data_IF_893998897101
#
_entry.id   IF_893998897101
#
_cell.length_a   1.000
_cell.length_b   1.000
_cell.length_c   1.000
_cell.angle_alpha   90.00
_cell.angle_beta   90.00
_cell.angle_gamma   90.00
#
_symmetry.space_group_name_H-M   'P 1'
#
loop_
_entity.id
_entity.type
_entity.pdbx_description
1 polymer ?
#
# COMPACT_ATOMS: atom_id res chain seq x y z
N UNK A 1 26.51 6.15 33.66
CA UNK A 1 27.23 4.88 32.87
C UNK A 1 27.61 4.74 31.86
N UNK A 2 29.02 4.29 32.49
CA UNK A 2 30.12 3.85 30.60
C UNK A 2 29.57 3.73 29.73
N UNK A 3 30.47 4.60 28.48
CA UNK A 3 30.21 4.50 27.40
C UNK A 3 30.23 3.12 26.88
N UNK A 4 31.09 2.10 27.19
CA UNK A 4 31.46 0.60 27.14
C UNK A 4 29.85 -0.28 27.66
N UNK A 5 29.40 0.32 28.42
CA UNK A 5 28.17 -0.40 29.07
C UNK A 5 27.27 -0.50 28.38
N UNK A 6 26.93 1.17 27.52
CA UNK A 6 25.75 1.43 26.94
C UNK A 6 26.11 0.65 25.13
N UNK A 7 26.92 0.11 25.08
CA UNK A 7 27.54 -0.58 23.51
C UNK A 7 27.09 -1.90 23.96
N UNK A 8 27.43 -2.48 25.55
CA UNK A 8 27.27 -3.89 25.68
C UNK A 8 25.48 -4.43 25.59
N UNK A 9 24.78 -3.22 26.47
CA UNK A 9 23.64 -3.37 26.15
C UNK A 9 23.07 -3.11 24.93
N UNK A 10 23.31 -2.49 23.95
CA UNK A 10 23.00 -2.26 22.76
C UNK A 10 23.06 -3.64 21.91
N UNK A 11 24.46 -4.50 22.57
CA UNK A 11 24.65 -5.67 21.66
C UNK A 11 23.48 -6.25 21.98
N UNK A 12 23.57 -6.96 23.08
CA UNK A 12 22.52 -7.48 23.90
C UNK A 12 21.55 -7.21 23.59
N UNK A 13 20.92 -5.98 23.36
CA UNK A 13 19.33 -5.87 22.68
C UNK A 13 19.15 -6.03 21.02
N UNK A 14 20.30 -6.02 20.41
CA UNK A 14 20.23 -6.30 18.93
C UNK A 14 20.22 -7.62 18.78
N UNK A 15 20.87 -8.68 19.63
CA UNK A 15 21.09 -10.20 19.27
C UNK A 15 19.52 -10.70 20.22
N UNK A 16 19.30 -9.91 21.15
CA UNK A 16 17.54 -10.49 21.47
C UNK A 16 16.69 -10.57 20.60
N UNK A 17 16.85 -8.99 19.76
CA UNK A 17 15.78 -8.90 18.55
C UNK A 17 16.15 -9.67 17.22
N UNK A 18 17.34 -10.16 17.35
CA UNK A 18 17.66 -11.03 15.88
C UNK A 18 17.05 -12.59 16.28
N UNK A 19 16.99 -12.77 17.72
CA UNK A 19 16.73 -14.40 17.97
C UNK A 19 15.29 -14.20 19.01
N UNK A 20 14.43 -13.09 18.39
CA UNK A 20 13.22 -13.02 18.41
C UNK A 20 12.38 -13.59 16.87
N UNK A 21 13.32 -13.02 15.95
CA UNK A 21 13.31 -13.72 14.50
C UNK A 21 13.73 -14.77 14.07
N UNK A 22 12.63 -15.77 15.21
CA UNK A 22 13.41 -17.13 14.28
C UNK A 22 13.26 -17.30 13.11
N UNK A 23 13.87 -18.49 12.26
CA UNK A 23 13.89 -18.61 10.98
C UNK A 23 12.15 -18.66 10.78
N UNK A 24 12.34 -17.60 9.57
CA UNK A 24 11.44 -17.48 8.72
C UNK A 24 11.79 -18.87 8.21
N UNK A 25 10.92 -19.90 8.33
CA UNK A 25 10.56 -21.11 7.85
C UNK A 25 9.22 -20.22 6.86
N UNK A 26 9.88 -19.96 5.76
CA UNK A 26 9.04 -19.77 4.83
C UNK A 26 7.48 -20.77 4.65
N UNK A 27 6.83 -20.27 5.26
CA UNK A 27 5.42 -21.28 5.05
C UNK A 27 5.14 -21.58 3.25
N UNK A 28 5.38 -23.07 3.74
CA UNK A 28 5.31 -23.95 2.63
C UNK A 28 4.10 -23.72 1.79
N UNK A 29 4.03 -22.98 0.91
CA UNK A 29 2.82 -22.32 0.51
C UNK A 29 2.25 -23.56 -0.30
N UNK A 30 1.62 -24.55 0.02
CA UNK A 30 0.55 -25.66 -0.35
C UNK A 30 0.17 -25.20 -1.61
N UNK A 31 0.96 -25.51 -2.61
CA UNK A 31 0.97 -25.33 -3.76
C UNK A 31 -0.46 -26.35 -4.50
N UNK A 32 -1.43 -25.27 -4.47
CA UNK A 32 -2.67 -25.03 -5.34
C UNK A 32 -1.76 -24.80 -6.55
N UNK A 33 -1.46 -25.54 -7.37
CA UNK A 33 -1.00 -25.14 -8.53
C UNK A 33 -1.76 -23.80 -9.45
N UNK A 34 -2.34 -22.67 -8.44
CA UNK A 34 -2.32 -21.79 -9.68
C UNK A 34 -1.35 -21.38 -10.84
N UNK A 35 -1.56 -21.45 -11.22
CA UNK A 35 -0.80 -21.03 -12.68
C UNK A 35 -0.96 -19.83 -12.40
N UNK A 36 -0.17 -19.07 -11.84
CA UNK A 36 0.37 -17.57 -11.77
C UNK A 36 0.15 -17.10 -13.26
N UNK A 37 0.70 -17.57 -13.92
CA UNK A 37 1.06 -16.80 -15.51
C UNK A 37 -0.56 -17.05 -16.16
N UNK A 38 -1.50 -17.65 -15.55
CA UNK A 38 -3.23 -17.55 -15.86
C UNK A 38 -3.54 -16.15 -16.01
N UNK A 39 -3.25 -15.82 -14.52
CA UNK A 39 -3.65 -14.27 -14.33
C UNK A 39 -3.46 -12.96 -15.34
N UNK A 40 -4.23 -12.31 -15.48
CA UNK A 40 -3.90 -11.36 -16.59
C UNK A 40 -4.24 -10.12 -15.95
N UNK A 41 -4.68 -9.71 -15.04
CA UNK A 41 -5.43 -8.69 -14.85
C UNK A 41 -4.99 -8.38 -13.20
N UNK A 42 -4.27 -7.53 -12.49
CA UNK A 42 -4.50 -7.21 -10.84
C UNK A 42 -5.54 -5.79 -10.82
N UNK A 43 -6.67 -5.98 -9.61
CA UNK A 43 -7.33 -5.03 -9.42
C UNK A 43 -6.85 -4.39 -7.97
N UNK A 44 -6.44 -3.26 -7.43
CA UNK A 44 -6.06 -2.86 -6.34
C UNK A 44 -6.86 -2.00 -5.51
N UNK A 45 -7.02 -2.41 -4.58
CA UNK A 45 -7.89 -1.59 -3.41
C UNK A 45 -6.91 -1.64 -2.18
N UNK A 46 -7.25 -0.14 -1.51
CA UNK A 46 -6.46 -0.24 0.02
C UNK A 46 -6.18 1.43 0.64
N UNK A 47 -4.78 1.41 0.71
CA UNK A 47 -4.58 2.56 1.30
C UNK A 47 -2.96 2.76 1.12
N UNK A 48 -2.22 3.85 1.71
CA UNK A 48 -1.04 3.96 1.36
C UNK A 48 0.21 3.05 0.77
N UNK A 49 -0.11 1.50 1.74
CA UNK A 49 0.93 0.26 0.95
C UNK A 49 0.41 -0.06 -0.17
N UNK A 50 -0.58 -0.12 -0.82
CA UNK A 50 -1.05 -0.21 -2.16
C UNK A 50 -0.98 0.78 -3.43
N UNK A 51 -1.40 2.64 -2.82
CA UNK A 51 -1.88 3.17 -4.17
C UNK A 51 -0.18 3.79 -4.58
N UNK A 52 -0.92 3.57 -6.32
CA UNK A 52 0.38 3.63 -6.86
C UNK A 52 0.54 5.41 -7.48
N UNK A 53 -0.51 6.23 -7.01
CA UNK A 53 -1.30 7.77 -7.67
C UNK A 53 -1.95 8.22 -7.42
N UNK A 54 -3.30 7.53 -6.87
CA UNK A 54 -4.24 7.79 -6.61
C UNK A 54 -4.46 9.60 -5.85
N UNK A 55 -3.71 9.38 -4.46
CA UNK A 55 -3.58 10.05 -3.45
C UNK A 55 -3.45 11.78 -4.06
N UNK A 56 -3.64 12.70 -3.81
CA UNK A 56 -3.60 14.36 -4.41
C UNK A 56 -1.98 14.45 -4.36
N UNK A 57 -2.05 15.54 -5.61
CA UNK A 57 -0.32 15.64 -5.73
C UNK A 57 0.06 16.59 -4.11
N UNK A 58 -0.42 17.27 -3.58
CA UNK A 58 0.06 17.90 -2.43
C UNK A 58 0.03 17.10 -1.30
N UNK A 59 -0.49 15.56 -1.33
CA UNK A 59 0.26 14.55 -0.12
C UNK A 59 1.82 14.55 -0.25
N UNK A 60 2.28 14.31 0.85
CA UNK A 60 3.78 13.94 0.86
C UNK A 60 4.54 12.97 0.34
N UNK A 61 3.18 12.01 -0.66
CA UNK A 61 3.61 11.03 -1.69
C UNK A 61 4.48 11.74 -2.73
N UNK A 62 4.03 12.89 -3.25
CA UNK A 62 4.30 13.44 -4.32
C UNK A 62 5.50 14.39 -4.09
N UNK A 63 6.44 14.41 -3.31
CA UNK A 63 7.19 14.87 -2.93
C UNK A 63 8.58 14.23 -2.42
N UNK A 64 9.81 14.88 -2.07
CA UNK A 64 10.80 14.26 -2.21
C UNK A 64 11.18 13.90 -0.71
N UNK A 65 11.47 12.73 -0.17
CA UNK A 65 12.27 11.86 -1.56
C UNK A 65 11.81 10.58 -1.71
N UNK A 66 10.44 10.80 -1.63
CA UNK A 66 9.58 9.82 -2.33
C UNK A 66 9.91 9.01 -3.72
N UNK A 67 10.25 8.26 -4.19
CA UNK A 67 10.24 7.61 -5.47
C UNK A 67 11.84 7.64 -6.03
N UNK A 68 12.71 8.68 -4.72
CA UNK A 68 13.95 8.50 -5.38
C UNK A 68 15.15 7.08 -5.96
N UNK A 69 14.49 5.89 -5.18
CA UNK A 69 15.41 4.37 -5.79
C UNK A 69 14.38 4.01 -6.74
N UNK A 70 13.49 4.62 -6.97
CA UNK A 70 12.28 4.24 -8.20
C UNK A 70 10.85 4.83 -8.02
N UNK A 71 10.91 5.79 -9.77
CA UNK A 71 11.40 5.51 -10.63
C UNK A 71 12.63 6.70 -10.66
N UNK A 72 12.68 7.43 -9.54
CA UNK A 72 14.05 8.21 -9.73
C UNK A 72 13.11 9.95 -9.50
N UNK A 73 12.06 9.73 -9.16
CA UNK A 73 11.30 11.40 -8.94
C UNK A 73 9.74 10.76 -8.24
N UNK A 74 9.46 11.36 -7.52
CA UNK A 74 8.01 11.40 -6.64
C UNK A 74 6.78 10.81 -7.70
N UNK A 75 6.12 9.66 -7.38
CA UNK A 75 4.76 9.28 -8.58
C UNK A 75 3.41 9.11 -7.93
N UNK A 76 3.54 9.46 -6.24
CA UNK A 76 2.55 9.11 -5.47
C UNK A 76 2.39 7.75 -4.52
N UNK A 77 3.52 7.20 -4.96
CA UNK A 77 3.99 6.31 -4.18
C UNK A 77 4.31 6.40 -2.46
N UNK A 78 3.66 5.73 -1.69
CA UNK A 78 4.33 6.20 -0.04
C UNK A 78 5.77 5.45 0.22
N UNK A 79 6.52 5.07 -0.56
CA UNK A 79 8.04 5.00 -0.81
C UNK A 79 8.78 5.16 -1.38
N UNK A 80 9.76 5.39 -0.89
CA UNK A 80 11.38 5.30 -1.89
C UNK A 80 11.22 4.81 -3.31
N UNK A 81 10.62 3.64 -3.54
CA UNK A 81 11.05 2.95 -4.43
C UNK A 81 9.25 2.49 -4.77
N UNK A 82 9.19 1.06 -5.25
CA UNK A 82 8.24 -0.20 -5.29
C UNK A 82 7.49 -0.40 -3.84
N UNK A 83 6.40 -0.18 -4.18
CA UNK A 83 5.23 -0.84 -3.35
C UNK A 83 4.60 -2.31 -3.27
N UNK A 84 3.81 -2.70 -2.04
CA UNK A 84 3.27 -4.10 -2.34
C UNK A 84 2.51 -4.42 -3.92
N UNK A 85 1.81 -3.23 -4.38
CA UNK A 85 1.17 -3.13 -5.77
C UNK A 85 2.10 -3.81 -6.92
N UNK A 86 3.62 -3.11 -6.94
CA UNK A 86 3.90 -3.03 -8.23
C UNK A 86 4.83 -4.49 -7.30
N UNK A 87 5.05 -5.06 -6.58
CA UNK A 87 6.18 -6.50 -5.81
C UNK A 87 5.31 -7.35 -6.70
N UNK A 88 3.97 -7.11 -6.24
CA UNK A 88 2.61 -8.21 -6.99
C UNK A 88 2.40 -8.25 -8.22
N UNK A 89 2.51 -7.50 -8.70
CA UNK A 89 2.37 -7.66 -10.22
C UNK A 89 3.62 -7.46 -11.14
N UNK A 90 4.82 -7.37 -10.50
CA UNK A 90 6.22 -8.26 -10.59
C UNK A 90 6.18 -9.52 -10.84
N UNK A 91 5.24 -10.46 -9.59
CA UNK A 91 5.61 -11.77 -9.25
C UNK A 91 4.29 -12.30 -10.98
N UNK A 92 3.43 -11.43 -10.86
CA UNK A 92 2.21 -12.09 -11.76
C UNK A 92 2.57 -12.50 -13.18
N UNK A 93 3.94 -11.43 -13.48
CA UNK A 93 4.46 -10.95 -14.84
C UNK A 93 3.50 -9.91 -15.52
N UNK A 94 3.06 -8.93 -15.00
CA UNK A 94 2.13 -7.68 -14.90
C UNK A 94 2.86 -6.50 -14.97
N UNK A 95 2.34 -5.34 -15.71
CA UNK A 95 2.98 -4.07 -15.08
C UNK A 95 2.33 -3.52 -14.06
N UNK A 96 3.09 -3.09 -13.30
CA UNK A 96 1.94 -2.02 -12.19
C UNK A 96 0.37 -1.91 -12.64
N UNK A 97 -0.28 -1.65 -12.24
CA UNK A 97 -1.96 -1.43 -12.97
C UNK A 97 -1.72 0.21 -12.66
N UNK A 98 -2.44 0.64 -13.24
CA UNK A 98 -2.54 2.11 -13.28
C UNK A 98 -3.43 2.60 -12.25
N UNK A 99 -3.02 3.97 -11.61
CA UNK A 99 -3.88 4.62 -10.74
C UNK A 99 -5.33 5.32 -11.15
N UNK A 100 -6.56 5.12 -10.95
CA UNK A 100 -7.43 5.11 -11.15
C UNK A 100 -7.55 6.90 -11.65
N UNK A 101 -6.96 8.06 -11.39
CA UNK A 101 -6.85 9.29 -10.88
C UNK A 101 -6.13 8.95 -12.78
N UNK A 102 -4.96 8.47 -12.87
CA UNK A 102 -4.83 8.88 -14.31
C UNK A 102 -5.09 7.91 -15.46
N UNK A 103 -6.34 7.16 -15.39
CA UNK A 103 -6.97 6.54 -16.03
C UNK A 103 -7.34 7.01 -17.91
N UNK A 104 -7.47 8.37 -18.06
CA UNK A 104 -7.39 9.19 -18.41
C UNK A 104 -6.23 10.18 -19.43
N UNK A 105 -5.35 9.90 -18.94
CA UNK A 105 -3.88 9.98 -19.57
C UNK A 105 -2.57 9.34 -19.32
N UNK A 106 -3.48 8.00 -19.72
CA UNK A 106 -2.42 6.52 -20.04
C UNK A 106 -2.89 5.94 -21.18
N UNK A 107 -1.84 5.57 -22.07
CA UNK A 107 -2.07 4.49 -23.33
C UNK A 107 -3.51 3.52 -22.65
N UNK A 108 -4.40 3.16 -23.82
CA UNK A 108 -5.57 2.21 -23.27
C UNK A 108 -4.90 0.80 -23.42
N UNK A 109 -3.93 0.50 -23.93
CA UNK A 109 -3.17 -0.72 -23.55
C UNK A 109 -2.33 -0.75 -22.14
N UNK A 110 -2.27 0.26 -21.30
CA UNK A 110 -2.35 0.23 -19.84
C UNK A 110 -3.11 -1.03 -19.19
N UNK A 111 -4.64 -0.58 -19.31
CA UNK A 111 -5.66 -1.36 -18.87
C UNK A 111 -5.95 -2.27 -18.75
N UNK A 112 -4.96 -3.10 -19.70
CA UNK A 112 -5.05 -4.46 -20.06
C UNK A 112 -4.58 -5.02 -18.70
N UNK A 113 -3.80 -4.65 -17.99
CA UNK A 113 -2.97 -5.44 -16.50
C UNK A 113 -3.95 -4.98 -15.26
N UNK A 114 -5.07 -4.28 -15.23
CA UNK A 114 -5.67 -3.76 -14.12
C UNK A 114 -5.65 -1.87 -14.24
N UNK A 115 -5.97 -2.47 -12.70
CA UNK A 115 -6.54 -0.83 -12.33
C UNK A 115 -5.90 -0.95 -10.93
N UNK A 116 -5.45 0.37 -10.51
CA UNK A 116 -5.52 0.76 -8.91
C UNK A 116 -6.30 1.93 -8.12
N UNK A 117 -7.13 0.87 -7.59
CA UNK A 117 -8.27 2.16 -6.71
C UNK A 117 -8.09 2.07 -5.44
N UNK A 118 -6.77 2.13 -4.72
CA UNK A 118 -6.31 2.36 -3.24
C UNK A 118 -6.42 3.95 -3.13
N UNK A 119 -6.19 4.15 -2.10
CA UNK A 119 -6.16 5.99 -2.02
C UNK A 119 -5.16 6.14 -0.56
N UNK A 120 -4.16 6.56 -0.50
CA UNK A 120 -3.01 7.03 0.69
C UNK A 120 -3.97 7.32 1.97
N UNK A 121 -3.88 6.50 3.06
CA UNK A 121 -4.52 7.14 4.27
C UNK A 121 -6.15 6.89 4.40
N UNK A 122 -6.46 5.89 3.24
CA UNK A 122 -7.85 5.20 3.43
C UNK A 122 -7.96 4.22 4.37
N UNK A 123 -9.30 4.32 5.29
CA UNK A 123 -8.80 3.17 5.47
C UNK A 123 -10.69 2.09 5.10
N UNK A 124 -11.74 1.15 6.11
CA UNK A 124 -12.95 0.79 5.55
C UNK A 124 -13.93 1.91 5.85
N UNK A 125 -13.83 2.97 7.05
CA UNK A 125 -14.27 4.02 6.99
C UNK A 125 -13.83 5.71 6.71
N UNK A 126 -14.33 6.16 6.46
CA UNK A 126 -14.10 7.46 6.37
C UNK A 126 -12.79 7.81 7.66
N UNK A 127 -11.82 8.39 7.02
CA UNK A 127 -10.31 8.99 7.83
C UNK A 127 -10.21 10.33 7.67
N UNK A 128 -9.13 10.72 8.64
CA UNK A 128 -8.36 11.93 8.39
C UNK A 128 -7.99 12.11 6.80
N UNK A 129 -7.82 11.74 6.45
CA UNK A 129 -6.92 11.55 4.81
C UNK A 129 -8.21 12.19 4.06
N UNK A 130 -9.43 12.18 4.54
CA UNK A 130 -10.50 12.65 3.75
C UNK A 130 -10.56 12.22 1.93
N UNK A 131 -9.67 11.30 1.94
CA UNK A 131 -9.81 10.22 0.64
C UNK A 131 -11.07 9.31 0.58
N UNK A 132 -10.99 8.50 -0.58
CA UNK A 132 -12.30 7.57 -0.99
C UNK A 132 -11.61 6.53 0.00
N UNK A 133 -12.98 6.49 0.83
CA UNK A 133 -13.24 5.23 1.69
C UNK A 133 -13.50 3.73 1.15
N UNK A 134 -13.21 2.63 1.76
CA UNK A 134 -13.45 1.42 0.94
C UNK A 134 -14.42 1.16 -0.06
N UNK A 135 -15.56 1.55 0.60
CA UNK A 135 -16.84 1.21 0.07
C UNK A 135 -17.02 2.13 -1.27
N UNK A 136 -16.10 3.81 -1.91
CA UNK A 136 -16.02 4.52 -2.29
C UNK A 136 -15.03 3.68 -3.65
N UNK A 137 -13.88 2.88 -3.15
CA UNK A 137 -13.43 2.41 -4.06
C UNK A 137 -13.99 1.13 -4.47
N UNK A 138 -14.24 0.72 -4.31
CA UNK A 138 -15.26 -1.23 -4.84
C UNK A 138 -16.33 -0.16 -6.03
N UNK A 139 -16.90 1.01 -5.37
CA UNK A 139 -17.55 2.14 -6.23
C UNK A 139 -17.11 2.33 -7.45
N UNK A 140 -15.76 2.88 -7.62
CA UNK A 140 -15.65 3.04 -8.40
C UNK A 140 -14.82 1.91 -9.68
N UNK A 141 -14.48 1.12 -8.99
CA UNK A 141 -14.21 -0.50 -9.84
C UNK A 141 -15.32 -1.09 -10.57
N UNK A 142 -16.72 -1.32 -9.58
CA UNK A 142 -17.94 -1.63 -10.48
C UNK A 142 -17.80 -0.61 -11.58
N UNK A 143 -18.11 1.06 -11.35
CA UNK A 143 -18.31 1.55 -12.76
C UNK A 143 -17.63 1.35 -13.60
N UNK A 144 -16.21 0.64 -13.76
CA UNK A 144 -15.59 0.54 -14.57
C UNK A 144 -15.78 -1.35 -15.42
N UNK A 145 -16.50 -2.13 -14.65
CA UNK A 145 -17.46 -2.80 -15.22
C UNK A 145 -18.21 -2.97 -16.51
N UNK A 146 -18.12 -3.67 -17.60
CA UNK A 146 -18.89 -3.64 -18.28
C UNK A 146 -18.23 -2.45 -19.41
N UNK A 147 -17.90 -1.18 -18.72
CA UNK A 147 -17.30 -0.22 -19.98
C UNK A 147 -15.95 -0.54 -19.99
N UNK A 148 -15.08 -0.82 -19.29
CA UNK A 148 -13.25 -1.22 -19.44
C UNK A 148 -13.46 -2.71 -19.09
N UNK A 149 -13.97 -3.39 -18.60
CA UNK A 149 -13.55 -4.50 -17.95
C UNK A 149 -14.82 -5.50 -17.99
N UNK A 150 -14.81 -6.27 -18.47
CA UNK A 150 -15.65 -7.74 -18.97
C UNK A 150 -15.75 -8.50 -17.95
N UNK A 151 -17.11 -9.36 -17.81
CA UNK A 151 -16.75 -10.43 -16.94
C UNK A 151 -15.84 -11.43 -16.91
N UNK A 152 -15.87 -11.73 -18.02
CA UNK A 152 -14.65 -12.82 -18.52
C UNK A 152 -12.79 -12.26 -18.20
N UNK A 153 -13.00 -10.99 -17.73
CA UNK A 153 -11.48 -10.37 -17.34
C UNK A 153 -11.79 -10.47 -15.86
N UNK A 154 -12.67 -10.84 -14.94
CA UNK A 154 -12.79 -11.36 -13.62
C UNK A 154 -12.08 -12.73 -13.69
N UNK A 155 -12.60 -13.50 -14.61
CA UNK A 155 -11.68 -14.84 -14.35
C UNK A 155 -10.44 -15.32 -14.31
N UNK A 156 -10.15 -14.07 -14.97
CA UNK A 156 -8.43 -14.48 -15.09
C UNK A 156 -7.57 -13.03 -14.24
N UNK A 157 -8.26 -12.56 -13.27
CA UNK A 157 -8.14 -11.46 -12.34
C UNK A 157 -7.71 -12.00 -10.75
N UNK A 158 -6.60 -10.86 -10.36
CA UNK A 158 -6.22 -10.90 -8.93
C UNK A 158 -7.04 -9.77 -8.28
N UNK A 159 -7.23 -9.95 -7.22
CA UNK A 159 -7.43 -8.50 -6.01
C UNK A 159 -6.82 -8.32 -5.32
N UNK A 160 -5.93 -7.18 -4.91
CA UNK A 160 -5.01 -7.28 -3.83
C UNK A 160 -5.41 -6.33 -3.13
N UNK A 161 -6.18 -6.45 -1.55
CA UNK A 161 -6.38 -5.31 -0.67
C UNK A 161 -5.60 -5.14 0.37
N UNK A 162 -5.66 -3.89 0.84
CA UNK A 162 -4.53 -3.48 1.92
C UNK A 162 -4.94 -2.73 2.42
N UNK A 163 -5.59 -2.84 3.64
CA UNK A 163 -5.69 -1.64 4.59
C UNK A 163 -5.66 -2.07 6.09
N UNK A 164 -4.53 -0.84 6.00
CA UNK A 164 -3.57 -1.56 7.46
C UNK A 164 -3.85 -0.10 8.53
N UNK A 165 -4.36 -0.10 9.72
CA UNK A 165 -4.11 0.72 10.97
C UNK A 165 -5.18 2.40 10.61
N UNK A 166 -5.24 3.08 9.63
CA UNK A 166 -6.05 4.19 9.40
C UNK A 166 -7.23 4.83 9.73
N UNK A 167 -7.84 3.76 10.43
CA UNK A 167 -9.50 3.38 10.71
C UNK A 167 -8.95 3.38 12.64
N UNK A 168 -7.76 2.60 12.84
CA UNK A 168 -7.37 2.59 14.15
C UNK A 168 -6.88 3.66 14.84
N UNK A 169 -6.77 4.44 13.82
CA UNK A 169 -5.23 5.86 13.94
C UNK A 169 -6.28 6.61 14.46
N UNK A 170 -7.45 7.38 13.28
CA UNK A 170 -8.56 7.65 13.38
C UNK A 170 -9.16 7.87 14.15
N UNK A 171 -9.64 6.18 14.68
CA UNK A 171 -10.39 5.82 16.38
C UNK A 171 -9.43 6.73 17.59
N UNK A 172 -7.87 6.85 17.67
CA UNK A 172 -7.20 7.23 18.65
C UNK A 172 -7.15 8.45 18.82
N UNK A 173 -7.30 8.79 17.29
CA UNK A 173 -7.17 10.02 17.36
C UNK A 173 -8.12 11.02 17.77
N UNK A 174 -9.57 10.77 17.55
CA UNK A 174 -10.74 11.49 17.51
C UNK A 174 -11.31 10.96 18.99
N UNK A 175 -10.76 10.26 19.43
CA UNK A 175 -10.75 9.46 21.19
C UNK A 175 -10.00 10.09 21.95
N UNK A 176 -8.79 10.50 21.63
CA UNK A 176 -8.25 11.02 22.61
C UNK A 176 -8.39 12.50 23.19
N UNK A 177 -9.06 13.03 23.89
CA UNK A 177 -9.50 14.03 24.42
C UNK A 177 -8.13 15.05 24.61
N UNK A 178 -7.96 16.18 23.98
CA UNK A 178 -7.37 17.53 24.17
C UNK A 178 -6.17 17.69 25.28
N UNK A 179 -5.88 16.27 26.28
CA UNK A 179 -5.39 16.63 27.62
C UNK A 179 -4.12 15.63 27.23
N UNK A 180 -2.92 16.01 27.49
CA UNK A 180 -2.11 15.47 28.32
C UNK A 180 -0.72 16.21 26.64
N UNK A 181 -0.37 17.55 26.59
CA UNK A 181 0.76 17.57 26.34
C UNK A 181 0.93 19.12 27.14
N UNK A 182 1.12 18.94 28.39
CA UNK A 182 1.83 19.86 29.18
C UNK A 182 2.94 19.28 29.99
N UNK A 183 3.57 19.86 30.52
CA UNK A 183 5.12 19.33 30.98
C UNK A 183 6.66 18.33 30.42
N UNK A 184 7.23 18.75 30.10
CA UNK A 184 8.58 19.25 29.91
C UNK A 184 9.11 20.28 29.33
N UNK A 185 8.92 21.61 30.79
CA UNK A 185 10.23 22.35 30.20
C UNK A 185 10.23 22.87 31.93
N UNK A 186 11.70 22.66 32.51
CA UNK A 186 12.08 23.04 33.43
C UNK A 186 13.66 21.88 34.14
#
# INVERSE_FOLDING_TARGET
MNSLVKLFASLLLFFFSSSLFGEINGAEISSQNHDLSSIKKLFVFGDSYADTGNAKNDSGAWRYPYGITFPGHPTGRNSDGLISTDFLAKLLGLKSPIAYRLKDKVDKERLQYGMNFAYGGTGVFDTYASNPNMTTQIFLFEHRLGDVYSQSDLSSSLALVSVAGNDYATFLLTKRPFYVRKHYLY
#
